data_IF_338207573935
#
_entry.id   IF_338207573935
#
_cell.length_a   1.000
_cell.length_b   1.000
_cell.length_c   1.000
_cell.angle_alpha   90.00
_cell.angle_beta   90.00
_cell.angle_gamma   90.00
#
_symmetry.space_group_name_H-M   'P 1'
#
loop_
_entity.id
_entity.type
_entity.pdbx_description
1 polymer ?
#
# COMPACT_ATOMS: atom_id res chain seq x y z
N UNK A 1 18.47 -20.87 26.38
CA UNK A 1 17.63 -20.21 26.56
C UNK A 1 16.86 -18.99 25.68
N UNK A 2 17.88 -17.71 25.44
CA UNK A 2 17.88 -17.01 24.99
C UNK A 2 17.49 -16.97 23.44
N UNK A 3 18.08 -18.05 22.73
CA UNK A 3 17.67 -18.32 21.28
C UNK A 3 16.20 -18.75 21.18
N UNK A 4 15.46 -19.39 22.33
CA UNK A 4 14.54 -19.42 22.06
C UNK A 4 13.48 -18.46 20.92
N UNK A 5 13.55 -17.12 21.82
CA UNK A 5 12.79 -15.91 21.28
C UNK A 5 12.81 -15.59 20.25
N UNK A 6 14.12 -16.07 19.49
CA UNK A 6 13.88 -15.93 18.26
C UNK A 6 12.83 -16.68 17.63
N UNK A 7 12.88 -17.91 17.74
CA UNK A 7 11.60 -18.29 17.32
C UNK A 7 10.05 -17.85 17.14
N UNK A 8 9.87 -17.69 18.58
CA UNK A 8 8.72 -17.09 18.44
C UNK A 8 8.58 -16.14 17.74
N UNK A 9 9.40 -15.06 17.79
CA UNK A 9 9.17 -13.96 16.53
C UNK A 9 9.01 -14.82 15.16
N UNK A 10 9.57 -15.15 14.78
CA UNK A 10 9.22 -15.64 13.48
C UNK A 10 7.55 -15.99 13.23
N UNK A 11 7.30 -16.43 14.34
CA UNK A 11 5.61 -17.30 13.85
C UNK A 11 4.85 -15.96 13.78
N UNK A 12 4.96 -14.94 14.49
CA UNK A 12 4.62 -13.54 13.90
C UNK A 12 4.55 -12.57 12.93
N UNK A 13 5.03 -13.09 11.91
CA UNK A 13 5.20 -12.40 10.76
C UNK A 13 4.19 -13.28 9.57
N UNK A 14 3.84 -14.59 9.80
CA UNK A 14 3.09 -15.20 9.10
C UNK A 14 1.91 -14.44 9.11
N UNK A 15 1.59 -14.10 10.05
CA UNK A 15 0.04 -13.57 10.47
C UNK A 15 0.54 -12.10 9.77
N UNK A 16 0.98 -11.74 9.69
CA UNK A 16 1.64 -9.81 9.46
C UNK A 16 1.29 -10.39 7.55
N UNK A 17 2.10 -11.16 7.44
CA UNK A 17 2.18 -11.25 5.93
C UNK A 17 0.41 -11.23 5.20
N UNK A 18 -0.52 -11.58 5.88
CA UNK A 18 -1.72 -11.85 4.83
C UNK A 18 -1.99 -10.47 4.79
N UNK A 19 -2.38 -9.55 5.46
CA UNK A 19 -2.03 -8.25 5.60
C UNK A 19 -1.09 -7.25 3.75
N UNK A 20 -0.32 -7.53 3.68
CA UNK A 20 0.73 -7.44 2.56
C UNK A 20 0.04 -7.30 1.36
N UNK A 21 -0.99 -8.11 1.08
CA UNK A 21 -0.93 -8.88 -0.03
C UNK A 21 -2.00 -7.72 -1.21
N UNK A 22 -3.01 -6.65 -0.02
CA UNK A 22 -3.44 -5.63 -0.47
C UNK A 22 -2.65 -4.88 -1.33
N UNK A 23 -1.46 -4.42 -0.77
CA UNK A 23 -0.45 -3.71 -1.53
C UNK A 23 0.15 -3.39 -2.59
N UNK A 24 0.43 -4.57 -3.32
CA UNK A 24 0.84 -5.21 -5.01
C UNK A 24 -0.75 -4.66 -5.89
N UNK A 25 -1.48 -4.88 -5.20
CA UNK A 25 -2.98 -5.40 -6.33
C UNK A 25 -3.53 -3.56 -5.70
N UNK A 26 -3.43 -2.56 -4.97
CA UNK A 26 -3.71 -1.32 -5.14
C UNK A 26 -3.15 -0.35 -5.63
N UNK A 27 -1.62 -1.11 -5.21
CA UNK A 27 -0.75 0.01 -6.35
C UNK A 27 -1.03 0.02 -7.79
N UNK A 28 -1.42 -1.73 -8.40
CA UNK A 28 -1.18 -1.81 -9.66
C UNK A 28 -2.98 -0.97 -10.07
N UNK A 29 -3.70 -1.11 -9.31
CA UNK A 29 -4.88 -0.43 -9.77
C UNK A 29 -4.73 0.92 -9.76
N UNK A 30 -4.19 1.42 -9.15
CA UNK A 30 -3.63 3.08 -9.08
C UNK A 30 -3.26 3.40 -10.21
N UNK A 31 -2.13 2.10 -10.89
CA UNK A 31 -1.21 2.62 -11.91
C UNK A 31 -1.94 2.77 -13.03
N UNK A 32 -3.17 1.52 -13.31
CA UNK A 32 -3.88 1.10 -14.26
C UNK A 32 -4.55 2.18 -14.51
N UNK A 33 -5.47 2.96 -13.59
CA UNK A 33 -6.27 3.77 -13.26
C UNK A 33 -5.45 5.07 -14.12
N UNK A 34 -4.32 5.65 -13.93
CA UNK A 34 -3.59 6.52 -14.33
C UNK A 34 -3.30 6.49 -15.41
N UNK A 35 -3.02 5.57 -16.22
CA UNK A 35 -2.97 5.46 -17.46
C UNK A 35 -3.73 5.71 -18.59
N UNK A 36 -5.45 5.22 -17.64
CA UNK A 36 -6.43 5.57 -18.55
C UNK A 36 -6.93 7.14 -18.47
N UNK A 37 -5.90 7.79 -17.80
CA UNK A 37 -5.46 9.43 -18.13
C UNK A 37 -6.90 9.41 -17.65
N UNK A 38 -7.49 9.85 -16.18
CA UNK A 38 -8.40 10.12 -15.78
C UNK A 38 -9.14 11.50 -15.69
N UNK A 39 -10.10 11.94 -15.50
CA UNK A 39 -10.22 13.24 -15.36
C UNK A 39 -10.06 14.04 -13.84
N UNK A 40 -8.50 14.42 -13.69
CA UNK A 40 -8.25 14.73 -12.37
C UNK A 40 -7.82 16.36 -12.29
N UNK A 41 -7.92 17.17 -11.09
CA UNK A 41 -7.64 18.57 -11.24
C UNK A 41 -5.57 17.81 -11.11
N UNK A 42 -5.37 19.41 -11.40
CA UNK A 42 -3.92 18.86 -11.27
C UNK A 42 -3.29 18.85 -9.88
N UNK A 43 -4.23 19.09 -8.97
CA UNK A 43 -4.07 18.95 -7.50
C UNK A 43 -4.20 17.58 -7.02
N UNK A 44 -4.98 17.26 -7.65
CA UNK A 44 -5.75 15.44 -7.17
C UNK A 44 -4.67 14.85 -7.83
N UNK A 45 -4.10 15.07 -9.42
CA UNK A 45 -3.21 14.13 -9.65
C UNK A 45 -2.00 14.25 -9.03
N UNK A 46 -1.69 15.18 -8.72
CA UNK A 46 -0.34 15.23 -7.34
C UNK A 46 -0.85 14.60 -6.29
N UNK A 47 -1.56 14.86 -5.99
CA UNK A 47 -1.98 13.44 -4.54
C UNK A 47 -1.60 12.21 -4.64
N UNK A 48 -2.54 11.47 -5.90
CA UNK A 48 -2.77 10.15 -6.35
C UNK A 48 -0.86 9.74 -6.51
N UNK A 49 -0.16 10.51 -7.13
CA UNK A 49 1.08 10.37 -7.36
C UNK A 49 1.98 10.46 -6.14
N UNK A 50 2.06 11.09 -5.06
CA UNK A 50 2.09 10.97 -3.88
C UNK A 50 1.53 10.26 -2.98
N UNK A 51 0.50 9.72 -2.99
CA UNK A 51 -0.07 8.70 -2.18
C UNK A 51 0.62 7.63 -2.67
N UNK A 52 0.47 7.34 -3.90
CA UNK A 52 1.47 6.03 -4.57
C UNK A 52 2.72 5.87 -3.82
N UNK A 53 3.37 7.12 -4.31
CA UNK A 53 4.79 6.71 -3.76
C UNK A 53 5.02 6.75 -2.52
N UNK A 54 4.53 7.18 -1.17
CA UNK A 54 4.36 6.90 -0.12
C UNK A 54 3.64 5.43 0.42
N UNK A 55 2.76 5.00 -0.30
CA UNK A 55 2.15 3.87 -0.32
C UNK A 55 3.15 2.50 -0.27
N UNK A 56 4.13 2.98 -1.89
CA UNK A 56 5.10 1.99 -2.26
C UNK A 56 6.25 1.75 -1.00
N UNK A 57 6.37 3.05 -0.59
CA UNK A 57 7.80 3.33 0.27
C UNK A 57 7.23 2.93 1.54
N UNK A 58 5.92 2.67 2.03
CA UNK A 58 5.72 2.15 3.52
C UNK A 58 5.80 0.86 3.21
N UNK A 59 5.39 0.19 2.00
CA UNK A 59 4.96 -1.37 2.03
C UNK A 59 6.59 -1.67 1.66
N UNK A 60 7.54 -1.67 0.94
CA UNK A 60 9.13 -1.58 1.60
C UNK A 60 9.59 -1.66 3.18
N UNK A 61 8.91 -0.39 3.22
CA UNK A 61 9.72 -0.95 4.79
C UNK A 61 8.86 -1.75 5.98
N UNK A 62 7.62 -2.28 5.49
CA UNK A 62 7.34 -3.40 6.25
C UNK A 62 6.06 -2.83 6.85
N UNK A 63 5.67 -1.56 6.67
CA UNK A 63 4.68 -0.91 7.43
C UNK A 63 3.42 -0.96 6.33
N UNK A 64 3.01 -2.53 6.40
CA UNK A 64 2.03 -2.72 5.04
C UNK A 64 0.21 -1.88 5.80
N UNK A 65 0.01 -1.93 7.34
CA UNK A 65 -1.25 -1.26 7.19
C UNK A 65 -1.28 0.36 7.05
N UNK A 66 -0.40 0.55 7.22
CA UNK A 66 0.07 1.85 6.65
C UNK A 66 0.46 2.35 5.37
N UNK A 67 1.05 1.53 4.26
CA UNK A 67 0.51 1.40 3.08
C UNK A 67 -0.84 1.55 2.37
N UNK A 68 -1.22 0.91 2.78
CA UNK A 68 -2.74 0.22 2.84
C UNK A 68 -3.79 1.59 2.69
N UNK A 69 -3.61 2.08 4.00
CA UNK A 69 -3.91 3.24 4.30
C UNK A 69 -3.32 4.45 3.20
N UNK A 70 -2.42 4.69 2.85
CA UNK A 70 -2.12 5.64 1.83
C UNK A 70 -2.73 5.82 1.01
N UNK A 71 -2.45 4.01 -0.17
CA UNK A 71 -3.12 4.01 -1.05
C UNK A 71 -4.54 4.40 -1.28
N UNK A 72 -4.87 4.09 0.00
CA UNK A 72 -6.81 4.03 0.36
C UNK A 72 -7.03 5.56 -0.34
N UNK A 73 -6.29 6.46 0.18
CA UNK A 73 -6.59 7.82 -0.75
C UNK A 73 -6.47 8.27 -1.95
N UNK A 74 -4.80 7.40 -2.30
CA UNK A 74 -4.95 7.83 -3.82
C UNK A 74 -6.42 7.07 -4.46
N UNK A 75 -6.71 6.34 -3.99
CA UNK A 75 -7.92 5.13 -4.40
C UNK A 75 -9.22 5.80 -4.67
N UNK A 76 -9.07 6.39 -3.41
CA UNK A 76 -10.76 7.52 -3.16
C UNK A 76 -10.52 8.31 -4.21
N UNK A 77 -9.84 9.03 -4.50
CA UNK A 77 -9.62 10.46 -5.42
C UNK A 77 -9.99 9.83 -7.08
N UNK A 78 -9.50 8.42 -7.29
CA UNK A 78 -9.58 7.84 -8.51
C UNK A 78 -11.22 7.23 -8.44
N UNK A 79 -11.61 6.79 -7.62
CA UNK A 79 -12.62 6.13 -7.21
C UNK A 79 -13.16 4.66 -7.57
N UNK A 80 -11.42 3.81 -7.23
CA UNK A 80 -11.46 2.91 -7.22
C UNK A 80 -11.57 1.68 -5.76
N UNK A 81 -12.61 0.85 -5.69
CA UNK A 81 -12.85 -0.08 -4.70
C UNK A 81 -11.70 -0.99 -4.39
N UNK A 82 -11.52 -0.88 -3.56
CA UNK A 82 -10.11 -1.91 -2.61
C UNK A 82 -10.93 -3.25 -2.49
#
# INVERSE_FOLDING_TARGET
MKRMFALATALLFATGTAMAFHCPKDMKAIDDAMAKKPKLTEAQAKEVKAARAKGEELHKAGKHQESVDELAKAMKILNIKS
#
